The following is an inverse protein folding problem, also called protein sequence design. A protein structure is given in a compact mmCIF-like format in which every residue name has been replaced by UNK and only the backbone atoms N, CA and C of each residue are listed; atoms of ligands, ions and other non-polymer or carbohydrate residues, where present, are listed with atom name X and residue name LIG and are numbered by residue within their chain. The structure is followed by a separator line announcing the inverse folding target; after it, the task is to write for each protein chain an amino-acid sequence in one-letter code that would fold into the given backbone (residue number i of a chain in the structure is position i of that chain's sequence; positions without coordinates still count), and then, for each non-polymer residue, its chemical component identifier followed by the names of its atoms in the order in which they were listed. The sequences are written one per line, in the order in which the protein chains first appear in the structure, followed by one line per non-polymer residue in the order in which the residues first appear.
data_IF_078879506623
#
_entry.id   IF_078879506623
#
_cell.length_a   1.000
_cell.length_b   1.000
_cell.length_c   1.000
_cell.angle_alpha   90.00
_cell.angle_beta   90.00
_cell.angle_gamma   90.00
#
_symmetry.space_group_name_H-M   'P 1'
#
loop_
_entity.id
_entity.type
_entity.pdbx_description
1 polymer ?
#
# COMPACT_ATOMS: atom_id res chain seq x y z
N UNK A 1 7.55 -14.30 0.34
CA UNK A 1 6.09 -13.39 0.21
C UNK A 1 4.86 -14.64 0.46
N UNK A 2 3.55 -14.03 0.89
CA UNK A 2 2.49 -15.27 0.72
C UNK A 2 1.96 -14.73 -0.58
N UNK A 3 1.03 -15.73 -1.20
CA UNK A 3 0.23 -15.66 -2.72
C UNK A 3 -0.30 -14.27 -2.81
N UNK A 4 -0.92 -13.37 -1.58
CA UNK A 4 -1.86 -12.41 -1.82
C UNK A 4 -0.84 -10.99 -1.78
N UNK A 5 -0.16 -11.11 -1.06
CA UNK A 5 1.19 -9.96 -1.28
C UNK A 5 1.71 -9.93 -2.49
N UNK A 6 2.12 -11.02 -3.05
CA UNK A 6 3.04 -11.57 -4.53
C UNK A 6 2.59 -11.00 -5.18
N UNK A 7 1.04 -11.41 -5.62
CA UNK A 7 -0.23 -10.85 -6.21
C UNK A 7 -0.25 -9.25 -6.48
N UNK A 8 -0.24 -8.30 -5.70
CA UNK A 8 -0.15 -6.92 -5.44
C UNK A 8 1.37 -6.19 -5.52
N UNK A 9 2.10 -6.74 -5.13
CA UNK A 9 3.41 -6.22 -5.22
C UNK A 9 3.97 -6.32 -6.92
N UNK A 10 3.43 -7.15 -7.65
CA UNK A 10 3.59 -8.09 -8.94
C UNK A 10 2.09 -6.67 -9.70
N UNK A 11 1.15 -6.31 -9.18
CA UNK A 11 0.69 -5.25 -9.45
C UNK A 11 1.39 -3.73 -9.24
N UNK A 12 2.17 -3.76 -8.47
CA UNK A 12 2.63 -2.17 -8.71
C UNK A 12 3.93 -2.56 -9.39
N UNK A 13 4.24 -3.69 -9.91
CA UNK A 13 5.39 -3.68 -10.93
C UNK A 13 4.51 -3.59 -12.64
N UNK A 14 3.42 -4.37 -12.47
CA UNK A 14 2.92 -3.86 -13.75
C UNK A 14 2.21 -2.87 -14.12
N UNK A 15 1.89 -2.15 -13.03
CA UNK A 15 1.75 -0.70 -13.31
C UNK A 15 2.50 0.27 -13.36
N UNK A 16 3.81 0.10 -12.91
CA UNK A 16 5.22 0.34 -12.88
C UNK A 16 5.67 1.88 -12.13
N UNK A 17 4.43 2.61 -12.44
CA UNK A 17 4.56 4.08 -11.84
C UNK A 17 3.55 4.02 -10.59
N UNK A 18 4.27 5.04 -9.71
CA UNK A 18 3.75 4.87 -8.51
C UNK A 18 3.77 6.48 -8.13
N UNK A 19 3.12 7.28 -7.10
CA UNK A 19 3.77 8.40 -6.42
C UNK A 19 4.26 7.71 -5.20
N UNK A 20 5.35 8.19 -4.85
CA UNK A 20 6.53 7.89 -3.54
C UNK A 20 6.20 9.24 -2.53
N UNK A 21 5.62 8.99 -1.52
CA UNK A 21 6.02 9.84 -0.02
C UNK A 21 6.88 9.94 0.82
N UNK A 22 7.42 10.52 1.33
CA UNK A 22 8.18 10.47 1.80
C UNK A 22 8.42 11.71 3.01
N UNK A 23 9.18 11.68 4.34
CA UNK A 23 9.23 12.65 4.93
C UNK A 23 10.60 13.65 5.02
N UNK A 24 10.76 14.52 5.09
CA UNK A 24 12.42 15.35 5.23
C UNK A 24 12.47 15.78 6.99
N UNK A 25 13.78 15.99 6.89
CA UNK A 25 14.59 16.47 8.28
C UNK A 25 13.53 16.99 9.25
N UNK A 26 12.47 18.16 8.67
CA UNK A 26 11.80 19.41 9.50
C UNK A 26 10.59 18.34 9.29
N UNK A 27 9.92 16.99 9.09
CA UNK A 27 8.67 16.17 9.13
C UNK A 27 7.58 17.01 8.15
N UNK A 28 8.02 17.56 7.26
CA UNK A 28 7.09 18.11 5.99
C UNK A 28 6.91 16.57 5.00
N UNK A 29 5.70 16.36 4.52
CA UNK A 29 5.56 15.46 3.76
C UNK A 29 6.29 15.86 2.29
N UNK A 30 6.66 14.88 1.52
CA UNK A 30 7.59 15.39 0.31
C UNK A 30 6.48 13.91 -0.67
N UNK A 31 6.55 14.63 -1.90
CA UNK A 31 5.77 13.09 -2.76
C UNK A 31 6.34 13.67 -4.29
N UNK A 32 6.29 12.77 -4.90
CA UNK A 32 6.80 12.49 -6.44
C UNK A 32 6.38 11.35 -6.87
N UNK A 33 6.14 11.31 -8.64
CA UNK A 33 6.36 10.15 -9.46
C UNK A 33 7.59 9.38 -9.26
N UNK A 34 7.99 8.46 -9.15
CA UNK A 34 8.59 7.53 -9.22
C UNK A 34 8.29 5.97 -10.50
N UNK A 35 9.45 5.01 -10.42
CA UNK A 35 8.81 3.74 -10.88
C UNK A 35 9.88 2.89 -10.21
N UNK A 36 8.67 1.54 -9.81
CA UNK A 36 9.28 0.38 -9.42
C UNK A 36 9.58 -0.67 -10.20
N UNK A 37 11.34 -0.78 -9.67
CA UNK A 37 11.84 -0.95 -11.17
C UNK A 37 11.97 -3.14 -10.75
N UNK A 38 11.80 -3.41 -9.87
CA UNK A 38 11.69 -4.79 -9.51
C UNK A 38 10.54 -5.32 -8.75
N UNK A 39 10.18 -6.41 -8.91
CA UNK A 39 9.18 -7.34 -7.91
C UNK A 39 10.05 -8.59 -7.60
N UNK A 40 10.57 -8.38 -6.52
CA UNK A 40 11.41 -9.46 -6.12
C UNK A 40 10.79 -10.48 -4.91
N UNK A 41 11.07 -11.69 -4.47
CA UNK A 41 10.05 -12.74 -3.48
C UNK A 41 10.59 -11.62 -1.82
N UNK A 42 11.59 -10.76 -1.53
CA UNK A 42 11.91 -9.68 -0.79
C UNK A 42 11.53 -8.45 -0.80
N UNK A 43 10.40 -8.20 -2.10
CA UNK A 43 10.10 -6.62 -1.71
C UNK A 43 10.12 -5.95 -3.19
N UNK A 44 9.81 -5.18 -3.16
CA UNK A 44 10.35 -4.16 -4.27
C UNK A 44 11.30 -3.32 -4.18
N UNK A 45 11.70 -3.19 -5.60
CA UNK A 45 13.22 -2.00 -5.57
C UNK A 45 12.98 -1.32 -6.45
N UNK A 46 13.50 -0.13 -6.15
CA UNK A 46 13.69 1.42 -6.65
C UNK A 46 15.26 1.46 -6.77
N UNK A 47 14.95 2.75 -7.44
CA UNK A 47 16.36 3.48 -7.88
C UNK A 47 15.99 4.76 -7.52
N UNK A 48 17.56 5.46 -7.28
CA UNK A 48 16.96 7.48 -7.31
C UNK A 48 18.75 7.76 -7.53
N UNK A 49 18.54 8.37 -7.70
CA UNK A 49 20.26 9.54 -7.77
C UNK A 49 20.61 9.80 -6.48
N UNK A 50 22.06 9.73 -5.88
CA UNK A 50 22.63 10.12 -4.95
C UNK A 50 22.09 11.58 -4.48
N UNK A 51 22.18 12.32 -5.21
CA UNK A 51 21.89 13.86 -5.72
C UNK A 51 20.39 14.40 -4.96
N UNK A 52 19.65 13.73 -5.35
CA UNK A 52 18.34 13.97 -4.83
C UNK A 52 17.91 14.08 -3.57
N UNK A 53 16.78 14.91 -3.15
CA UNK A 53 16.53 14.54 -1.40
C UNK A 53 15.58 13.89 -1.04
N UNK A 54 14.61 12.59 -2.33
CA UNK A 54 14.32 11.58 -1.89
C UNK A 54 15.39 10.77 -1.79
N UNK A 55 16.59 10.73 -2.15
CA UNK A 55 17.84 9.73 -1.70
C UNK A 55 18.15 9.83 -0.59
N UNK A 56 18.04 11.16 -0.07
CA UNK A 56 18.52 11.26 1.79
C UNK A 56 17.34 11.16 2.25
N UNK A 57 16.25 11.22 1.90
CA UNK A 57 14.92 11.05 2.40
C UNK A 57 14.99 9.67 3.12
N UNK A 58 15.21 8.57 2.24
CA UNK A 58 14.81 7.55 2.06
C UNK A 58 15.45 6.57 2.86
N UNK A 59 17.28 7.06 2.68
CA UNK A 59 18.39 6.41 3.78
C UNK A 59 18.11 7.29 5.15
N UNK A 60 17.77 8.63 5.07
CA UNK A 60 18.07 8.99 6.96
C UNK A 60 16.33 8.52 6.99
N UNK A 61 15.26 8.13 6.73
CA UNK A 61 13.78 7.65 7.68
C UNK A 61 13.55 6.56 7.47
N UNK A 62 14.49 5.51 6.54
CA UNK A 62 13.82 4.52 6.53
C UNK A 62 12.46 3.58 6.21
N UNK A 63 11.73 4.83 5.43
CA UNK A 63 10.15 4.65 5.55
C UNK A 63 10.14 5.51 3.98
N UNK A 64 8.60 4.90 3.23
CA UNK A 64 7.96 4.82 1.72
C UNK A 64 6.97 4.68 1.99
N UNK A 65 5.95 5.80 1.79
CA UNK A 65 4.59 5.29 1.28
C UNK A 65 4.21 5.77 -0.21
N UNK A 66 3.48 4.44 -0.92
CA UNK A 66 3.18 4.50 -2.50
C UNK A 66 1.93 4.58 -2.77
N UNK A 67 1.41 5.14 -3.77
CA UNK A 67 -0.03 5.41 -4.12
C UNK A 67 0.07 5.41 -5.63
N UNK A 68 -0.48 4.11 -6.25
CA UNK A 68 -0.69 4.28 -7.68
C UNK A 68 -2.19 3.91 -8.22
N UNK A 69 -2.49 4.13 -9.74
CA UNK A 69 -3.52 3.58 -9.86
C UNK A 69 -3.26 2.43 -11.08
N UNK A 70 -4.42 1.83 -10.83
CA UNK A 70 -4.08 0.66 -11.80
C UNK A 70 -4.70 0.74 -13.38
N UNK A 71 -4.91 0.30 -14.00
CA UNK A 71 -5.21 0.72 -15.41
C UNK A 71 -6.83 1.12 -15.48
N UNK A 72 -7.57 -0.43 -15.14
CA UNK A 72 -9.39 0.18 -14.70
C UNK A 72 -9.20 0.85 -13.75
N UNK A 73 -8.61 2.12 -12.85
CA UNK A 73 -9.18 2.91 -12.19
C UNK A 73 -8.74 2.65 -10.80
N UNK A 74 -8.62 1.39 -10.36
CA UNK A 74 -8.51 0.86 -8.78
C UNK A 74 -7.25 1.55 -8.23
N UNK A 75 -7.54 1.72 -7.01
CA UNK A 75 -6.32 2.25 -6.27
C UNK A 75 -5.18 1.31 -5.37
N UNK A 76 -4.08 1.52 -5.39
CA UNK A 76 -2.97 0.28 -5.01
C UNK A 76 -2.49 1.54 -4.20
N UNK A 77 -2.00 1.20 -2.59
CA UNK A 77 -1.50 2.50 -1.63
C UNK A 77 -0.51 0.95 -1.02
N UNK A 78 0.90 0.81 -0.48
CA UNK A 78 1.54 0.40 0.40
C UNK A 78 2.18 1.89 1.17
N UNK A 79 2.53 1.49 2.49
CA UNK A 79 3.68 1.79 3.50
C UNK A 79 4.36 0.84 4.22
N UNK A 80 5.49 1.41 3.99
CA UNK A 80 6.44 0.35 4.16
C UNK A 80 8.02 0.58 4.77
N UNK A 81 9.02 -0.50 5.08
CA UNK A 81 10.07 0.37 5.43
C UNK A 81 11.36 -0.05 4.03
N UNK A 82 12.06 0.54 4.26
CA UNK A 82 13.60 1.09 2.54
C UNK A 82 14.61 0.60 3.10
N UNK A 83 15.49 0.53 2.44
CA UNK A 83 16.85 0.44 3.01
C UNK A 83 17.60 0.36 1.28
N UNK A 84 19.16 0.86 1.36
CA UNK A 84 20.09 0.80 0.32
C UNK A 84 20.02 -0.58 0.36
N UNK A 85 20.35 -1.41 -0.92
CA UNK A 85 21.03 -2.40 -1.19
C UNK A 85 22.52 -2.46 -0.66
N UNK A 86 23.00 -3.63 -0.27
CA UNK A 86 24.61 -3.77 0.10
C UNK A 86 25.54 -3.13 -1.31
N UNK A 87 24.72 -4.67 -2.04
CA UNK A 87 25.80 -4.49 -3.60
C UNK A 87 24.75 -3.24 -4.30
N UNK A 88 24.84 -2.43 -4.33
CA UNK A 88 23.96 -1.30 -5.14
C UNK A 88 24.36 -1.31 -6.34
N UNK A 89 25.45 -1.35 -6.94
CA UNK A 89 26.23 -1.42 -8.29
C UNK A 89 25.69 -2.31 -9.01
N UNK A 90 25.91 -3.20 -8.45
CA UNK A 90 24.92 -5.17 -9.24
C UNK A 90 23.45 -5.01 -9.23
N UNK A 91 22.83 -4.71 -8.32
CA UNK A 91 21.23 -3.99 -8.27
C UNK A 91 20.94 -3.24 -9.41
N UNK A 92 21.76 -2.09 -9.56
CA UNK A 92 21.54 -1.45 -10.78
C UNK A 92 22.10 -1.46 -12.08
N UNK A 93 22.53 -2.73 -12.14
CA UNK A 93 23.02 -3.46 -13.17
C UNK A 93 21.81 -3.86 -13.68
N UNK A 94 21.10 -4.89 -12.53
CA UNK A 94 19.84 -5.87 -12.58
C UNK A 94 18.50 -4.87 -13.41
N UNK A 95 18.43 -3.86 -12.63
CA UNK A 95 17.30 -3.06 -12.56
C UNK A 95 17.54 -2.40 -14.38
N UNK A 96 18.85 -2.54 -14.86
CA UNK A 96 18.51 -1.49 -16.58
C UNK A 96 18.88 -2.92 -17.19
N UNK A 97 18.88 -4.03 -17.07
CA UNK A 97 18.84 -5.48 -17.97
C UNK A 97 17.32 -5.50 -17.88
N UNK A 98 16.37 -5.22 -17.20
CA UNK A 98 15.03 -5.19 -17.24
C UNK A 98 14.07 -3.85 -17.42
N UNK A 99 14.90 -2.63 -17.77
CA UNK A 99 14.50 -1.41 -18.45
C UNK A 99 15.39 -1.41 -19.46
N UNK A 100 15.71 -1.61 -20.02
CA UNK A 100 16.93 -1.02 -21.71
C UNK A 100 16.86 0.08 -22.05
N UNK A 101 15.59 0.68 -22.32
CA UNK A 101 15.16 2.33 -21.85
C UNK A 101 16.07 3.10 -21.22
N UNK A 102 16.25 2.98 -20.25
CA UNK A 102 17.00 3.93 -19.23
C UNK A 102 18.89 3.75 -19.64
N UNK A 103 19.01 3.17 -20.60
CA UNK A 103 20.50 3.03 -20.99
C UNK A 103 20.79 4.77 -22.06
N UNK A 104 19.71 5.30 -22.21
CA UNK A 104 19.75 6.18 -23.05
C UNK A 104 19.56 7.75 -22.29
N UNK A 105 18.85 7.10 -21.39
CA UNK A 105 18.91 8.73 -19.96
C UNK A 105 20.23 8.66 -19.36
N UNK A 106 20.87 7.32 -19.10
CA UNK A 106 21.92 7.26 -18.10
C UNK A 106 23.23 6.28 -18.94
N UNK A 107 23.65 7.45 -19.90
CA UNK A 107 25.14 6.66 -21.17
C UNK A 107 26.05 6.25 -20.38
N UNK A 108 26.88 5.33 -20.88
CA UNK A 108 27.84 4.54 -20.00
C UNK A 108 27.80 3.87 -19.28
N UNK A 109 28.62 4.70 -17.85
CA UNK A 109 28.62 4.56 -16.29
C UNK A 109 27.49 5.37 -15.61
N UNK A 110 27.21 6.29 -16.75
CA UNK A 110 26.43 6.93 -15.63
C UNK A 110 25.19 6.81 -14.73
N UNK A 111 24.91 4.96 -15.27
CA UNK A 111 23.87 4.66 -14.26
C UNK A 111 24.32 4.52 -12.67
N UNK A 112 25.57 4.72 -12.33
CA UNK A 112 26.12 4.35 -11.34
C UNK A 112 25.88 5.20 -10.62
N UNK A 113 25.52 6.97 -10.70
CA UNK A 113 25.11 7.99 -9.97
C UNK A 113 23.92 6.86 -9.15
N UNK A 114 22.99 6.16 -9.48
CA UNK A 114 21.44 6.16 -8.78
C UNK A 114 22.36 4.70 -7.98
N UNK A 115 21.42 4.63 -6.59
CA UNK A 115 21.35 3.82 -5.82
C UNK A 115 20.39 2.78 -5.78
N UNK A 116 20.16 1.70 -5.63
CA UNK A 116 19.04 0.53 -5.66
C UNK A 116 18.65 0.32 -4.20
N UNK A 117 17.39 0.37 -3.86
CA UNK A 117 16.82 0.39 -2.91
C UNK A 117 15.84 -0.60 -2.76
N UNK A 118 15.56 -1.14 -1.31
CA UNK A 118 14.70 -2.36 -1.33
C UNK A 118 14.00 -2.27 -0.09
N UNK A 119 12.52 -1.98 -0.70
CA UNK A 119 10.96 -2.10 0.39
C UNK A 119 11.08 -3.14 0.95
N UNK A 120 11.75 -3.87 1.86
CA UNK A 120 11.83 -5.25 2.23
C UNK A 120 10.68 -5.34 3.18
N UNK A 121 10.05 -4.70 3.71
CA UNK A 121 8.75 -5.30 4.40
C UNK A 121 7.51 -3.84 4.21
N UNK A 122 6.33 -3.98 5.06
CA UNK A 122 5.04 -3.32 5.10
C UNK A 122 4.02 -3.83 4.67
N UNK A 123 2.67 -2.82 4.74
CA UNK A 123 1.32 -3.39 4.18
C UNK A 123 0.84 -2.15 3.06
N UNK A 124 -0.22 -2.80 2.47
CA UNK A 124 -1.05 -2.17 1.29
C UNK A 124 -2.50 -2.67 1.13
N UNK A 125 -3.04 -1.92 0.38
CA UNK A 125 -4.46 -1.96 -0.08
C UNK A 125 -4.59 -2.04 -1.65
N UNK A 126 -5.10 -2.86 -2.14
CA UNK A 126 -6.16 -2.69 -3.50
C UNK A 126 -7.38 -2.46 -2.94
N UNK A 127 -7.90 -1.71 -3.91
CA UNK A 127 -9.47 -1.10 -3.55
C UNK A 127 -9.59 -0.57 -4.85
N UNK A 128 -10.81 -1.03 -5.13
CA UNK A 128 -11.93 -0.94 -6.37
C UNK A 128 -13.02 -0.35 -5.83
N UNK A 129 -13.51 0.74 -5.94
CA UNK A 129 -14.90 1.82 -5.77
C UNK A 129 -15.79 1.69 -7.07
N UNK A 130 -15.19 1.33 -8.29
CA UNK A 130 -16.20 1.32 -9.63
C UNK A 130 -17.68 0.11 -9.69
N UNK A 131 -17.24 -0.40 -8.82
CA UNK A 131 -18.74 -1.98 -8.45
C UNK A 131 -18.53 -1.32 -7.32
N UNK A 132 -20.37 -2.18 -7.35
CA UNK A 132 -21.11 -2.91 -6.35
C UNK A 132 -21.32 -4.25 -6.21
N UNK A 133 -20.99 -4.83 -5.16
CA UNK A 133 -20.78 -4.25 -3.84
C UNK A 133 -18.77 -3.63 -4.20
N UNK A 134 -18.37 -2.62 -3.53
CA UNK A 134 -17.02 -2.29 -3.12
C UNK A 134 -16.14 -3.19 -3.33
N UNK A 135 -14.64 -3.90 -3.76
CA UNK A 135 -13.90 -4.58 -3.29
C UNK A 135 -12.72 -4.36 -2.84
N UNK A 136 -12.15 -4.37 -1.44
CA UNK A 136 -10.86 -4.36 -0.88
C UNK A 136 -10.30 -5.23 -0.87
N UNK A 137 -8.74 -5.41 -0.90
CA UNK A 137 -7.90 -6.67 -0.36
C UNK A 137 -6.48 -5.77 0.28
N UNK A 138 -6.78 -6.24 1.26
CA UNK A 138 -5.07 -5.83 2.25
C UNK A 138 -4.16 -7.03 2.25
N UNK A 139 -2.92 -6.91 2.31
CA UNK A 139 -1.76 -7.61 2.19
C UNK A 139 -0.63 -6.98 2.78
N UNK A 140 0.08 -7.62 3.17
CA UNK A 140 1.58 -7.46 3.98
C UNK A 140 2.47 -8.30 4.14
N UNK A 141 3.79 -8.08 3.98
CA UNK A 141 5.07 -8.63 3.28
C UNK A 141 6.13 -8.07 4.86
N UNK A 142 7.30 -9.25 4.93
CA UNK A 142 8.29 -9.04 5.53
C UNK A 142 8.17 -8.86 6.80
N UNK A 143 6.82 -9.71 7.59
CA UNK A 143 6.89 -9.84 8.77
C UNK A 143 6.02 -8.68 9.23
N UNK A 144 5.79 -7.56 8.32
CA UNK A 144 5.07 -6.76 8.81
C UNK A 144 3.46 -7.29 9.04
N UNK A 145 2.92 -7.16 10.70
CA UNK A 145 1.47 -7.22 10.89
C UNK A 145 0.65 -5.91 10.24
N UNK A 146 -0.34 -6.39 9.68
CA UNK A 146 -1.52 -5.58 9.09
C UNK A 146 -2.22 -4.72 10.30
N UNK A 147 -2.35 -3.52 10.21
CA UNK A 147 -3.10 -2.46 10.92
C UNK A 147 -4.65 -3.48 10.68
N UNK A 148 -5.21 -2.97 12.32
CA UNK A 148 -6.74 -3.38 11.94
C UNK A 148 -7.70 -2.13 11.11
N UNK A 149 -8.21 -2.28 10.66
CA UNK A 149 -9.18 -0.83 9.51
C UNK A 149 -10.54 -1.33 9.55
N UNK A 150 -11.41 0.15 9.68
CA UNK A 150 -12.59 0.24 9.63
C UNK A 150 -13.47 -0.19 10.75
N UNK A 151 -14.22 -1.34 10.96
CA UNK A 151 -15.16 -1.25 11.98
C UNK A 151 -15.62 -2.75 12.23
N UNK A 152 -15.45 -2.80 13.74
CA UNK A 152 -16.13 -3.80 13.97
C UNK A 152 -17.58 -3.98 15.16
N UNK A 153 -18.09 -5.01 15.23
CA UNK A 153 -19.43 -4.78 15.81
C UNK A 153 -19.11 -6.11 16.83
N UNK A 154 -19.03 -5.42 18.10
CA UNK A 154 -19.01 -6.00 19.70
C UNK A 154 -20.08 -7.06 20.16
N UNK A 155 -19.87 -7.47 21.18
CA UNK A 155 -20.76 -8.84 21.85
C UNK A 155 -21.76 -7.86 22.34
N UNK A 156 -22.27 -6.55 22.66
CA UNK A 156 -23.01 -5.78 22.98
C UNK A 156 -24.17 -5.27 21.90
N UNK A 157 -23.96 -5.93 20.81
CA UNK A 157 -25.05 -6.07 20.08
C UNK A 157 -26.18 -6.69 20.25
N UNK A 158 -27.30 -5.54 20.20
CA UNK A 158 -28.82 -6.16 20.35
C UNK A 158 -29.43 -6.83 19.10
N UNK A 159 -28.63 -7.12 18.43
CA UNK A 159 -29.38 -7.69 16.68
C UNK A 159 -30.69 -7.01 16.18
N UNK A 160 -30.79 -5.82 16.79
CA UNK A 160 -31.76 -4.96 15.92
C UNK A 160 -31.82 -4.61 14.63
N UNK A 161 -30.81 -5.21 13.99
CA UNK A 161 -30.60 -4.85 12.65
C UNK A 161 -30.35 -3.38 11.70
N UNK A 162 -30.55 -2.12 12.86
CA UNK A 162 -30.33 -1.06 12.48
C UNK A 162 -29.16 -0.46 11.85
N UNK A 163 -27.76 -1.06 12.05
CA UNK A 163 -26.56 -0.91 11.20
C UNK A 163 -26.86 -1.11 9.87
N UNK A 164 -27.47 -2.69 9.42
CA UNK A 164 -27.38 -3.28 8.53
C UNK A 164 -28.21 -2.10 7.42
N UNK A 165 -29.50 -1.57 7.87
CA UNK A 165 -30.14 -1.63 7.09
C UNK A 165 -29.74 0.34 6.73
N UNK A 166 -28.69 0.82 6.76
CA UNK A 166 -28.02 2.05 6.62
C UNK A 166 -26.87 1.94 5.96
N UNK A 167 -26.78 0.61 6.01
CA UNK A 167 -25.23 0.68 4.83
C UNK A 167 -25.32 0.15 3.61
N UNK A 168 -24.28 1.54 2.82
CA UNK A 168 -24.70 1.50 1.51
C UNK A 168 -24.20 0.35 0.70
N UNK A 169 -23.26 -0.76 1.01
CA UNK A 169 -23.03 -1.79 0.81
C UNK A 169 -23.57 -3.13 1.09
N UNK A 170 -24.54 -2.93 1.89
CA UNK A 170 -24.71 -4.18 2.14
C UNK A 170 -24.24 -5.12 2.98
N UNK A 171 -23.22 -4.77 3.36
CA UNK A 171 -21.74 -5.86 3.92
C UNK A 171 -21.79 -5.85 5.47
N UNK A 172 -22.88 -5.91 5.88
CA UNK A 172 -23.31 -6.24 7.51
C UNK A 172 -24.30 -7.08 7.32
N UNK A 173 -23.73 -8.51 8.15
CA UNK A 173 -24.62 -9.74 7.98
C UNK A 173 -25.09 -10.47 9.49
N UNK A 174 -26.53 -10.28 9.30
CA UNK A 174 -27.16 -11.15 10.37
C UNK A 174 -26.65 -11.65 11.07
N UNK A 175 -26.30 -11.75 12.18
CA UNK A 175 -25.98 -12.79 13.43
C UNK A 175 -25.82 -12.41 15.14
N UNK A 176 -25.14 -13.15 15.84
CA UNK A 176 -25.22 -12.77 17.25
C UNK A 176 -23.50 -12.67 17.69
N UNK A 177 -22.55 -11.38 17.41
CA UNK A 177 -23.65 -10.20 16.75
C UNK A 177 -23.58 -10.40 15.74
N UNK A 178 -23.86 -9.10 14.74
CA UNK A 178 -23.45 -8.57 13.57
C UNK A 178 -22.63 -8.80 13.14
N UNK A 179 -21.84 -9.27 11.65
CA UNK A 179 -20.56 -9.16 10.97
C UNK A 179 -20.58 -8.20 9.77
N UNK A 180 -18.89 -7.75 10.21
CA UNK A 180 -19.09 -6.43 8.60
C UNK A 180 -18.51 -7.82 7.48
N UNK A 181 -18.99 -7.86 6.65
CA UNK A 181 -17.95 -7.70 5.25
C UNK A 181 -17.04 -7.34 4.93
N UNK A 182 -15.42 -7.29 5.48
CA UNK A 182 -14.41 -6.24 5.69
C UNK A 182 -13.99 -6.04 4.27
N UNK A 183 -14.17 -6.99 3.22
CA UNK A 183 -13.71 -6.33 1.64
C UNK A 183 -15.14 -5.80 0.74
N UNK A 184 -15.85 -5.69 1.39
CA UNK A 184 -17.03 -4.68 1.04
C UNK A 184 -17.26 -3.58 1.73
N UNK A 185 -16.58 -3.36 2.81
CA UNK A 185 -16.77 -1.96 3.54
C UNK A 185 -16.50 -0.88 2.97
N UNK A 186 -17.05 -0.01 3.01
CA UNK A 186 -16.98 1.54 2.47
C UNK A 186 -16.13 2.04 3.62
N UNK A 187 -15.93 1.63 5.06
CA UNK A 187 -15.69 2.23 6.17
C UNK A 187 -15.68 3.65 6.24
N UNK A 188 -17.34 4.15 6.17
CA UNK A 188 -18.17 5.13 5.95
C UNK A 188 -18.27 6.12 7.41
N UNK A 189 -18.68 4.98 8.46
CA UNK A 189 -19.14 5.05 9.59
C UNK A 189 -20.44 5.30 10.03
N UNK A 190 -21.71 4.92 8.69
CA UNK A 190 -22.94 4.64 9.44
C UNK A 190 -23.51 3.95 10.04
N UNK A 191 -22.63 2.96 10.84
CA UNK A 191 -22.92 1.91 11.01
C UNK A 191 -23.23 2.13 12.78
N UNK A 192 -21.59 2.72 12.84
CA UNK A 192 -21.64 3.82 14.05
C UNK A 192 -22.56 4.95 14.35
N UNK A 193 -22.69 5.89 13.62
CA UNK A 193 -23.52 6.77 14.06
C UNK A 193 -25.46 5.86 14.22
N UNK A 194 -25.89 5.01 13.55
CA UNK A 194 -27.07 4.86 14.00
C UNK A 194 -27.31 2.90 14.50
N UNK A 195 -26.14 3.06 15.80
CA UNK A 195 -26.07 1.67 16.55
C UNK A 195 -26.38 2.37 17.63
N UNK A 196 -27.77 2.05 18.36
CA UNK A 196 -28.24 2.41 19.50
C UNK A 196 -27.77 1.78 21.17
N UNK A 197 -26.94 1.12 20.92
CA UNK A 197 -26.60 -0.13 21.26
C UNK A 197 -25.16 0.48 21.18
N UNK A 198 -24.71 1.22 21.05
CA UNK A 198 -23.12 1.64 20.98
C UNK A 198 -22.26 0.83 20.62
N UNK A 199 -22.81 -0.55 19.85
CA UNK A 199 -22.12 -1.90 20.06
C UNK A 199 -20.94 -1.87 18.77
N UNK A 200 -20.51 -0.49 17.97
CA UNK A 200 -19.36 -0.89 16.71
C UNK A 200 -18.57 0.32 17.15
N UNK A 201 -17.24 -0.28 16.85
CA UNK A 201 -15.62 0.65 17.91
C UNK A 201 -15.46 0.48 15.97
N UNK A 202 -14.66 1.97 15.61
CA UNK A 202 -13.81 1.78 14.52
C UNK A 202 -12.37 1.43 15.00
N UNK A 203 -12.16 0.82 14.10
CA UNK A 203 -11.00 -0.06 14.23
C UNK A 203 -9.13 0.35 14.06
N UNK A 204 -8.97 1.72 13.19
CA UNK A 204 -8.16 2.34 13.17
C UNK A 204 -7.47 3.26 14.02
N UNK A 205 -6.23 3.79 14.13
CA UNK A 205 -6.01 4.63 15.07
C UNK A 205 -5.70 6.45 15.15
#
# INVERSE_FOLDING_TARGET
MNPTARKYVDLFRAVKVASAATVDAQGRPQSRIINVMLALDEGMVIVTSRGKPFWKQLTESGRVALSAMCPECQSLKFTGSVRRMEDSRAWVDEVFLHNPGMNEVYPGQSRYALDAFLIYEGEGEWFDLLHHPISRKRFAYGGTEMELVGFSILETCTSCGACASVCPQQCIMPGTPYQIAQMHCLQCGLCTEHCPAEAIVRLHA
#
